data_IF_663792828228
#
_entry.id   IF_663792828228
#
_cell.length_a   1.000
_cell.length_b   1.000
_cell.length_c   1.000
_cell.angle_alpha   90.00
_cell.angle_beta   90.00
_cell.angle_gamma   90.00
#
_symmetry.space_group_name_H-M   'P 1'
#
loop_
_entity.id
_entity.type
_entity.pdbx_description
1 polymer ?
#
# COMPACT_ATOMS: atom_id res chain seq x y z
N UNK A 1 6.48 35.82 -8.39
CA UNK A 1 7.03 34.90 -8.80
C UNK A 1 7.12 33.57 -7.83
N UNK A 2 7.10 33.12 -6.88
CA UNK A 2 6.90 31.86 -6.18
C UNK A 2 6.21 31.14 -6.82
N UNK A 3 4.40 32.17 -6.41
CA UNK A 3 3.31 31.85 -6.66
C UNK A 3 2.99 30.78 -8.46
N UNK A 4 4.10 31.59 -9.29
CA UNK A 4 3.63 31.08 -10.65
C UNK A 4 4.68 29.61 -10.88
N UNK A 5 5.53 29.68 -10.11
CA UNK A 5 6.36 28.63 -9.67
C UNK A 5 5.66 27.22 -9.47
N UNK A 6 5.28 27.88 -8.48
CA UNK A 6 4.52 26.44 -8.04
C UNK A 6 3.19 26.00 -8.81
N UNK A 7 2.00 27.15 -9.64
CA UNK A 7 1.88 26.50 -10.66
C UNK A 7 1.85 26.28 -11.61
N UNK A 8 3.25 26.14 -12.26
CA UNK A 8 3.86 25.13 -13.56
C UNK A 8 3.99 24.31 -12.54
N UNK A 9 4.77 24.08 -11.21
CA UNK A 9 4.92 22.56 -10.85
C UNK A 9 4.10 21.77 -10.63
N UNK A 10 2.75 22.14 -10.32
CA UNK A 10 1.85 20.92 -9.87
C UNK A 10 1.01 20.93 -11.90
N UNK A 11 1.00 21.97 -12.33
CA UNK A 11 0.58 21.28 -13.64
C UNK A 11 1.48 20.16 -14.23
N UNK A 12 3.15 20.43 -14.21
CA UNK A 12 3.78 19.38 -14.25
C UNK A 12 3.88 17.70 -13.85
N UNK A 13 2.58 17.48 -12.40
CA UNK A 13 2.89 16.46 -11.67
C UNK A 13 1.36 16.15 -12.16
N UNK A 14 0.76 16.89 -12.10
CA UNK A 14 -0.63 16.95 -13.37
C UNK A 14 -0.45 15.84 -14.82
N UNK A 15 0.49 16.59 -15.49
CA UNK A 15 0.29 15.70 -16.74
C UNK A 15 1.63 14.31 -16.47
N UNK A 16 2.04 14.16 -15.52
CA UNK A 16 2.95 12.95 -15.25
C UNK A 16 1.76 11.81 -15.18
N UNK A 17 0.87 12.75 -13.98
CA UNK A 17 -0.33 11.55 -13.96
C UNK A 17 -1.06 11.31 -14.28
N UNK A 18 -1.63 12.00 -15.54
CA UNK A 18 -2.87 11.31 -16.59
C UNK A 18 -2.38 10.51 -17.18
N UNK A 19 -0.61 9.91 -17.27
CA UNK A 19 -0.92 9.18 -18.85
C UNK A 19 -0.49 7.62 -17.86
N UNK A 20 -0.95 7.56 -16.75
CA UNK A 20 -0.99 6.14 -15.61
C UNK A 20 -2.31 5.60 -15.18
N UNK A 21 -3.25 5.95 -16.29
CA UNK A 21 -4.49 5.49 -15.99
C UNK A 21 -4.87 3.87 -16.00
N UNK A 22 -4.69 3.32 -14.63
CA UNK A 22 -5.24 2.45 -14.52
C UNK A 22 -6.50 1.91 -14.26
N UNK A 23 -7.15 0.80 -15.27
CA UNK A 23 -8.70 1.21 -15.17
C UNK A 23 -9.36 0.68 -14.54
N UNK A 24 -10.93 1.05 -14.16
CA UNK A 24 -11.82 1.03 -12.96
C UNK A 24 -12.06 -0.12 -12.23
N UNK A 25 -11.44 -1.02 -13.36
CA UNK A 25 -11.52 -2.62 -13.15
C UNK A 25 -10.40 -3.02 -11.95
N UNK A 26 -9.76 -2.66 -11.93
CA UNK A 26 -8.19 -2.74 -11.17
C UNK A 26 -8.64 -2.47 -10.07
N UNK A 27 -9.25 -1.10 -10.01
CA UNK A 27 -9.25 -0.28 -8.61
C UNK A 27 -10.23 -1.22 -7.58
N UNK A 28 -11.44 -1.86 -8.42
CA UNK A 28 -12.88 -2.13 -7.77
C UNK A 28 -12.02 -3.57 -6.76
N UNK A 29 -11.11 -4.06 -7.83
CA UNK A 29 -10.23 -5.44 -7.50
C UNK A 29 -9.25 -5.49 -6.26
N UNK A 30 -8.62 -3.98 -6.14
CA UNK A 30 -7.43 -3.85 -5.12
C UNK A 30 -8.20 -3.72 -3.70
N UNK A 31 -9.85 -2.76 -3.81
CA UNK A 31 -10.85 -2.49 -2.92
C UNK A 31 -11.27 -3.64 -2.28
N UNK A 32 -11.51 -4.72 -3.01
CA UNK A 32 -12.41 -6.06 -2.62
C UNK A 32 -11.11 -7.04 -1.80
N UNK A 33 -9.91 -6.91 -2.59
CA UNK A 33 -9.00 -7.86 -2.21
C UNK A 33 -8.54 -7.40 -0.42
N UNK A 34 -8.32 -5.54 -0.78
CA UNK A 34 -7.70 -5.00 0.44
C UNK A 34 -8.68 -5.13 1.93
N UNK A 35 -10.21 -5.54 1.53
CA UNK A 35 -11.25 -5.56 2.58
C UNK A 35 -11.21 -7.27 3.02
N UNK A 36 -10.77 -8.29 2.13
CA UNK A 36 -10.56 -9.13 2.27
C UNK A 36 -9.36 -9.49 3.84
N UNK A 37 -8.64 -9.01 2.94
CA UNK A 37 -6.89 -8.64 3.86
C UNK A 37 -7.44 -8.42 5.07
N UNK A 38 -8.25 -7.57 5.45
CA UNK A 38 -8.37 -6.84 6.78
C UNK A 38 -9.37 -7.99 7.55
N UNK A 39 -10.20 -8.31 6.97
CA UNK A 39 -11.07 -9.61 7.08
C UNK A 39 -10.06 -10.71 7.86
N UNK A 40 -8.89 -10.90 7.13
CA UNK A 40 -7.97 -12.55 7.49
C UNK A 40 -7.01 -11.95 8.45
N UNK A 41 -7.14 -9.74 9.36
CA UNK A 41 -6.11 -10.11 10.17
C UNK A 41 -5.12 -9.17 9.93
N UNK A 42 -4.88 -8.65 8.78
CA UNK A 42 -3.96 -8.30 8.23
C UNK A 42 -3.98 -6.76 8.20
N UNK A 43 -2.95 -6.28 8.98
CA UNK A 43 -3.13 -4.47 9.26
C UNK A 43 -1.73 -4.38 9.51
N UNK A 44 -1.08 -3.28 8.51
CA UNK A 44 -1.53 -2.85 6.83
C UNK A 44 -1.25 -4.65 6.06
N UNK A 45 -2.18 -4.60 5.26
CA UNK A 45 -2.44 -5.51 4.29
C UNK A 45 -0.87 -5.72 3.48
N UNK A 46 -0.51 -6.99 3.04
CA UNK A 46 0.69 -7.35 2.50
C UNK A 46 0.56 -8.06 1.68
N UNK A 47 -0.61 -8.84 1.48
CA UNK A 47 -0.62 -10.04 0.37
C UNK A 47 -2.12 -9.96 -0.10
N UNK A 48 -2.01 -9.72 -1.61
CA UNK A 48 -3.58 -9.54 -2.26
C UNK A 48 -3.53 -10.93 -2.87
N UNK A 49 -4.64 -12.02 -2.46
CA UNK A 49 -4.57 -13.12 -2.66
C UNK A 49 -5.08 -13.71 -4.45
N UNK A 50 -5.79 -12.84 -5.01
CA UNK A 50 -6.17 -13.22 -6.39
C UNK A 50 -5.68 -12.02 -7.58
N UNK A 51 -4.39 -11.06 -7.02
CA UNK A 51 -3.78 -10.20 -7.98
C UNK A 51 -2.77 -11.35 -8.51
N UNK A 52 -1.92 -11.27 -9.63
CA UNK A 52 -0.85 -12.06 -10.28
C UNK A 52 -1.68 -13.42 -10.50
N UNK A 53 -2.92 -13.17 -11.69
CA UNK A 53 -3.08 -14.13 -11.91
C UNK A 53 -3.73 -15.18 -11.00
N UNK A 54 -3.97 -14.75 -10.27
CA UNK A 54 -4.82 -15.51 -8.96
C UNK A 54 -3.83 -16.37 -7.87
N UNK A 55 -2.42 -15.95 -8.43
CA UNK A 55 -1.46 -16.83 -7.30
C UNK A 55 -1.40 -15.61 -6.35
N UNK A 56 -1.87 -13.99 -6.24
CA UNK A 56 -1.49 -13.78 -5.08
C UNK A 56 -0.02 -12.93 -5.05
N UNK A 57 0.07 -11.70 -4.34
CA UNK A 57 1.18 -10.88 -5.01
C UNK A 57 1.34 -9.87 -3.68
N UNK A 58 2.38 -9.34 -3.29
CA UNK A 58 2.44 -8.37 -2.05
C UNK A 58 2.26 -7.09 -2.41
N UNK A 59 1.25 -6.63 -3.28
CA UNK A 59 0.60 -5.45 -3.92
C UNK A 59 0.95 -4.38 -3.05
N UNK A 60 0.62 -4.13 -2.25
CA UNK A 60 0.91 -2.72 -1.17
C UNK A 60 2.16 -2.82 -0.89
N UNK A 61 3.06 -3.33 -1.27
CA UNK A 61 4.84 -2.92 -1.32
C UNK A 61 5.05 -1.83 -2.92
N UNK A 62 4.28 -1.83 -3.80
CA UNK A 62 4.14 -0.84 -4.96
C UNK A 62 3.41 -0.28 -4.68
N UNK A 63 1.71 -0.31 -4.60
CA UNK A 63 0.89 0.27 -4.91
C UNK A 63 0.48 0.87 -3.60
N UNK A 64 -0.12 1.86 -3.27
CA UNK A 64 -0.45 3.21 -2.41
C UNK A 64 -1.78 2.21 -1.53
N UNK A 65 -1.65 1.92 -0.64
CA UNK A 65 -3.23 1.22 0.72
C UNK A 65 -3.55 2.41 0.60
N UNK A 66 -3.60 3.81 0.83
CA UNK A 66 -4.70 4.63 1.67
C UNK A 66 -5.67 4.40 1.04
N UNK A 67 -5.52 5.21 -0.46
CA UNK A 67 -6.80 4.94 -1.15
C UNK A 67 -7.86 4.32 -0.58
N UNK A 68 -7.67 2.81 -0.90
CA UNK A 68 -8.66 1.92 -0.61
C UNK A 68 -8.94 1.66 0.92
N UNK A 69 -8.23 1.75 2.32
CA UNK A 69 -8.25 1.83 3.47
C UNK A 69 -9.59 3.32 3.68
N UNK A 70 -9.21 4.46 3.08
CA UNK A 70 -10.04 5.28 3.22
C UNK A 70 -11.59 4.94 2.09
N UNK A 71 -11.68 4.35 1.32
CA UNK A 71 -12.44 3.71 0.68
C UNK A 71 -13.25 2.28 1.51
N UNK A 72 -12.75 1.96 2.54
CA UNK A 72 -13.29 0.54 3.38
C UNK A 72 -14.16 1.47 4.28
N UNK A 73 -13.99 3.03 4.50
CA UNK A 73 -14.95 3.87 5.30
C UNK A 73 -16.25 4.07 4.69
N UNK A 74 -16.63 3.86 3.03
CA UNK A 74 -17.87 3.90 3.02
C UNK A 74 -18.39 2.71 2.58
N UNK A 75 -17.57 1.18 2.62
CA UNK A 75 -17.88 -0.02 2.76
C UNK A 75 -18.22 -0.28 4.06
N UNK A 76 -17.82 0.35 5.09
CA UNK A 76 -18.58 0.39 6.49
C UNK A 76 -20.03 0.68 6.43
N UNK A 77 -20.05 1.73 5.98
CA UNK A 77 -22.03 2.46 6.00
C UNK A 77 -23.10 1.36 4.51
N UNK A 78 -22.23 0.09 3.83
CA UNK A 78 -22.79 -0.58 3.17
C UNK A 78 -23.44 -0.04 1.99
N UNK A 79 -22.57 0.96 1.40
CA UNK A 79 -22.14 1.23 -0.16
C UNK A 79 -21.11 0.19 -0.97
N UNK A 80 -21.80 -0.38 -2.22
CA UNK A 80 -20.96 -1.32 -2.98
C UNK A 80 -19.58 -0.93 -3.25
N UNK A 81 -18.62 -1.23 -4.13
CA UNK A 81 -17.04 -1.04 -4.45
C UNK A 81 -16.95 -0.29 -5.33
N UNK A 82 -17.91 0.36 -6.08
CA UNK A 82 -18.01 1.42 -6.83
C UNK A 82 -18.04 2.66 -6.65
N UNK A 83 -19.08 2.52 -6.00
CA UNK A 83 -19.72 3.75 -4.95
C UNK A 83 -18.85 3.71 -4.11
N UNK A 84 -18.01 3.54 -3.48
CA UNK A 84 -17.27 3.61 -2.10
C UNK A 84 -15.86 4.38 -3.29
N UNK A 85 -15.54 3.85 -3.94
CA UNK A 85 -14.38 4.13 -4.62
C UNK A 85 -15.06 5.93 -5.29
N UNK A 86 -16.38 5.90 -5.75
CA UNK A 86 -16.70 7.08 -6.05
C UNK A 86 -16.58 8.03 -5.27
N UNK A 87 -17.32 8.03 -3.80
CA UNK A 87 -17.08 9.10 -3.01
C UNK A 87 -15.89 9.30 -2.23
N UNK A 88 -15.12 8.22 -2.36
CA UNK A 88 -13.30 8.28 -1.53
C UNK A 88 -13.17 9.84 -2.86
N UNK A 89 -13.20 10.02 -4.08
CA UNK A 89 -12.87 10.62 -5.09
C UNK A 89 -13.47 12.04 -4.45
N UNK A 90 -14.59 11.77 -5.24
CA UNK A 90 -15.30 13.20 -4.55
C UNK A 90 -15.09 13.98 -2.97
N UNK A 91 -14.82 13.10 -1.95
CA UNK A 91 -14.66 13.41 -0.65
C UNK A 91 -13.34 14.08 -0.88
N UNK A 92 -12.01 13.60 -1.63
CA UNK A 92 -10.84 14.13 -1.54
C UNK A 92 -10.64 15.19 -2.49
N UNK A 93 -11.35 15.45 -3.82
CA UNK A 93 -11.80 16.09 -4.66
C UNK A 93 -12.41 17.60 -4.04
N UNK A 94 -13.17 17.14 -3.19
CA UNK A 94 -13.99 18.57 -2.16
C UNK A 94 -12.92 18.73 -1.63
N UNK A 95 -12.44 18.20 -0.69
CA UNK A 95 -10.94 18.46 0.51
C UNK A 95 -10.23 19.36 -0.24
N UNK A 96 -9.62 18.67 -1.36
CA UNK A 96 -8.91 19.83 -2.12
C UNK A 96 -8.80 20.82 -2.56
N UNK A 97 -9.99 20.97 -3.14
CA UNK A 97 -10.90 22.35 -3.52
C UNK A 97 -10.60 23.38 -1.92
N UNK A 98 -11.44 23.04 -1.38
CA UNK A 98 -10.95 23.93 0.12
C UNK A 98 -9.63 24.41 0.65
N UNK A 99 -8.85 23.17 0.47
CA UNK A 99 -7.45 23.77 1.09
C UNK A 99 -6.57 24.60 -0.13
N UNK A 100 -7.17 24.14 -1.82
CA UNK A 100 -6.56 25.16 -2.52
C UNK A 100 -7.11 26.73 -2.25
N UNK A 101 -8.39 26.36 -2.58
CA UNK A 101 -9.12 27.91 -2.50
C UNK A 101 -8.12 28.85 -1.54
N UNK A 102 -7.58 28.25 -0.17
CA UNK A 102 -7.36 29.04 0.87
C UNK A 102 -5.79 29.48 0.52
N UNK A 103 -5.20 28.53 -0.65
CA UNK A 103 -3.63 29.27 -0.60
C UNK A 103 -3.13 29.48 -1.88
N UNK A 104 -4.37 29.75 -3.15
CA UNK A 104 -4.47 30.46 -3.96
C UNK A 104 -5.15 31.75 -4.55
N UNK A 105 -5.33 32.82 -5.63
CA UNK A 105 -5.77 33.59 -5.91
C UNK A 105 -7.37 33.09 -6.78
N UNK A 106 -8.04 33.71 -7.18
CA UNK A 106 -9.47 33.06 -7.65
C UNK A 106 -9.04 32.35 -9.16
N UNK A 107 -8.23 33.27 -10.00
CA UNK A 107 -7.60 33.31 -11.07
C UNK A 107 -7.24 32.02 -11.68
N UNK A 108 -6.40 31.54 -10.77
CA UNK A 108 -5.27 30.41 -10.40
C UNK A 108 -5.88 29.24 -10.27
N UNK A 109 -7.03 29.25 -9.07
CA UNK A 109 -7.50 28.34 -8.59
C UNK A 109 -8.56 27.27 -9.92
N UNK A 110 -9.33 28.73 -10.26
CA UNK A 110 -10.34 27.79 -11.53
C UNK A 110 -9.36 27.32 -12.93
N UNK A 111 -8.53 27.46 -13.53
CA UNK A 111 -7.56 26.49 -14.39
C UNK A 111 -7.15 25.34 -13.64
N UNK A 112 -7.12 25.58 -12.46
CA UNK A 112 -5.96 24.33 -11.53
C UNK A 112 -7.07 23.20 -11.08
N UNK A 113 -8.74 23.82 -10.70
CA UNK A 113 -9.51 22.82 -10.66
C UNK A 113 -9.97 21.75 -12.09
N UNK A 114 -9.86 22.49 -13.26
CA UNK A 114 -9.95 22.00 -14.68
C UNK A 114 -9.26 20.81 -14.95
N UNK A 115 -7.66 21.40 -14.27
CA UNK A 115 -6.56 20.01 -14.70
C UNK A 115 -6.86 19.22 -13.56
N UNK A 116 -7.02 19.15 -12.56
CA UNK A 116 -7.62 18.47 -11.48
C UNK A 116 -8.79 17.71 -11.72
N UNK A 117 -9.86 17.49 -11.76
CA UNK A 117 -10.85 16.97 -12.24
C UNK A 117 -10.76 16.09 -13.86
N UNK A 118 -9.58 16.07 -14.10
CA UNK A 118 -9.34 15.35 -15.24
C UNK A 118 -7.62 14.02 -14.85
N UNK A 119 -7.68 14.37 -13.21
CA UNK A 119 -6.63 13.14 -12.39
C UNK A 119 -7.42 12.12 -12.14
N UNK A 120 -7.04 10.58 -12.08
CA UNK A 120 -7.33 9.79 -11.17
C UNK A 120 -7.60 9.86 -9.86
N UNK A 121 -7.66 8.52 -9.09
CA UNK A 121 -7.76 8.60 -7.58
C UNK A 121 -6.70 8.75 -6.77
N UNK A 122 -5.52 7.55 -7.78
CA UNK A 122 -4.35 7.69 -7.12
C UNK A 122 -3.31 8.78 -7.17
N UNK A 123 -3.40 9.85 -7.51
CA UNK A 123 -3.16 11.14 -7.86
C UNK A 123 -3.36 12.34 -7.22
N UNK A 124 -4.97 12.25 -6.89
CA UNK A 124 -5.49 13.31 -6.22
C UNK A 124 -5.24 13.19 -4.65
N UNK A 125 -4.82 12.00 -4.05
CA UNK A 125 -4.95 11.91 -2.78
C UNK A 125 -3.56 12.28 -2.38
N UNK A 126 -2.34 11.94 -2.73
CA UNK A 126 -0.64 12.28 -2.39
C UNK A 126 -1.31 14.12 -2.68
N UNK A 127 -1.51 14.87 -3.82
CA UNK A 127 -1.66 16.22 -3.82
C UNK A 127 -2.46 16.97 -3.05
N UNK A 128 -3.89 16.73 -2.09
CA UNK A 128 -4.13 16.77 -1.39
C UNK A 128 -3.45 17.21 -0.02
N UNK A 129 -3.09 15.82 -0.35
CA UNK A 129 -2.17 16.10 1.52
C UNK A 129 -0.90 16.38 1.20
N UNK A 130 -0.03 17.28 0.34
CA UNK A 130 0.63 18.31 0.20
C UNK A 130 0.45 19.27 0.65
N UNK A 131 -0.75 19.73 -0.58
CA UNK A 131 -1.75 21.22 -0.22
C UNK A 131 -1.82 21.27 1.23
N UNK A 132 -2.81 20.10 1.69
CA UNK A 132 -2.72 20.64 3.26
C UNK A 132 -1.40 20.50 4.50
N UNK A 133 -0.65 20.00 3.90
CA UNK A 133 0.96 20.09 4.14
C UNK A 133 1.48 21.27 4.54
N UNK A 134 1.61 22.00 3.09
CA UNK A 134 1.89 23.08 2.92
C UNK A 134 1.30 24.25 3.56
N UNK A 135 -0.26 24.07 3.89
CA UNK A 135 -1.03 24.91 4.42
C UNK A 135 -0.88 25.15 6.33
N UNK A 136 -0.67 24.02 6.80
CA UNK A 136 -0.20 23.63 7.95
C UNK A 136 0.91 24.19 8.47
N UNK A 137 1.95 23.71 7.43
CA UNK A 137 3.54 23.82 8.18
C UNK A 137 3.66 25.00 8.89
N UNK A 138 3.52 26.44 9.00
CA UNK A 138 4.10 27.58 9.67
C UNK A 138 2.92 27.38 10.88
N UNK A 139 1.53 26.95 10.76
CA UNK A 139 0.70 26.78 12.09
C UNK A 139 0.91 25.64 13.11
N UNK A 140 1.46 24.78 12.77
CA UNK A 140 1.41 23.76 13.25
C UNK A 140 2.43 22.38 12.34
N UNK A 141 3.37 22.35 12.75
CA UNK A 141 4.61 21.58 11.85
C UNK A 141 4.42 19.66 12.54
N UNK A 142 3.62 19.73 13.54
CA UNK A 142 3.53 18.17 13.34
C UNK A 142 2.02 17.40 12.89
N UNK A 143 1.42 18.74 12.67
CA UNK A 143 0.07 18.47 11.70
C UNK A 143 0.15 18.13 10.69
N UNK A 144 1.36 19.17 10.11
CA UNK A 144 2.02 19.20 8.62
C UNK A 144 2.50 17.72 8.60
N UNK A 145 3.75 17.58 9.52
CA UNK A 145 4.24 16.06 9.27
C UNK A 145 3.30 14.82 8.96
N UNK A 146 2.43 15.07 9.89
CA UNK A 146 1.34 13.63 9.68
C UNK A 146 0.57 13.68 8.21
N UNK A 147 0.00 15.06 7.84
CA UNK A 147 -0.37 15.05 6.43
C UNK A 147 0.90 14.85 5.25
N UNK A 148 1.80 15.06 5.94
CA UNK A 148 3.12 14.29 4.65
C UNK A 148 3.27 12.61 4.70
N UNK A 149 3.15 12.55 6.00
CA UNK A 149 3.58 11.57 5.68
C UNK A 149 2.41 10.00 5.32
N UNK A 150 0.89 10.61 5.18
CA UNK A 150 -0.19 10.09 4.82
C UNK A 150 0.00 10.51 3.31
N UNK A 151 0.49 11.33 2.62
CA UNK A 151 0.63 11.80 1.53
C UNK A 151 1.72 10.73 0.69
N UNK A 152 2.64 10.42 1.55
CA UNK A 152 3.65 9.53 1.34
C UNK A 152 3.07 8.08 1.05
N UNK A 153 2.27 7.76 2.36
CA UNK A 153 1.71 6.60 2.17
C UNK A 153 0.36 6.66 0.76
N UNK A 154 -0.02 7.50 0.00
CA UNK A 154 -0.62 8.02 -0.53
C UNK A 154 -0.28 7.84 -2.19
N UNK A 155 1.00 7.61 -2.09
CA UNK A 155 1.92 7.39 -3.60
C UNK A 155 2.53 6.20 -4.14
N UNK A 156 2.17 5.62 -5.32
CA UNK A 156 3.01 4.43 -5.18
C UNK A 156 4.69 4.67 -5.29
N UNK A 157 5.25 3.75 -5.13
CA UNK A 157 6.49 3.80 -4.92
C UNK A 157 7.42 4.48 -6.10
N UNK A 158 7.37 4.19 -7.21
CA UNK A 158 8.08 5.04 -8.39
C UNK A 158 7.69 6.41 -8.34
N UNK A 159 6.67 6.70 -7.91
CA UNK A 159 6.67 8.46 -7.78
C UNK A 159 6.96 8.64 -6.55
N UNK A 160 7.40 7.91 -5.29
CA UNK A 160 7.74 8.76 -3.91
C UNK A 160 9.15 9.07 -4.21
N UNK A 161 10.16 9.00 -4.06
CA UNK A 161 11.51 9.73 -4.72
C UNK A 161 10.84 11.33 -5.14
N UNK A 162 10.11 11.26 -6.44
CA UNK A 162 10.10 12.54 -6.83
C UNK A 162 8.90 13.27 -5.95
N UNK A 163 8.03 12.67 -5.14
CA UNK A 163 7.13 13.67 -4.25
C UNK A 163 8.04 14.08 -3.28
N UNK A 164 8.88 13.33 -2.80
CA UNK A 164 9.67 13.75 -1.29
C UNK A 164 11.00 14.70 -1.97
N UNK A 165 11.02 14.56 -3.22
CA UNK A 165 12.62 15.84 -3.61
C UNK A 165 11.85 17.19 -3.73
N UNK A 166 10.44 16.85 -4.12
CA UNK A 166 9.92 18.15 -5.01
C UNK A 166 8.87 19.13 -3.97
N UNK A 167 8.55 18.10 -2.98
CA UNK A 167 8.34 18.77 -1.55
C UNK A 167 9.24 19.59 -0.84
N UNK A 168 10.07 18.81 -0.78
CA UNK A 168 11.11 19.15 -0.12
C UNK A 168 12.10 20.52 -0.42
N UNK A 169 12.12 20.43 -2.06
CA UNK A 169 12.51 21.89 -3.01
C UNK A 169 11.53 22.51 -2.46
N UNK A 170 10.20 22.88 -2.68
CA UNK A 170 9.02 23.64 -2.15
C UNK A 170 9.42 24.66 -0.65
N UNK A 171 9.66 23.53 0.34
CA UNK A 171 9.36 23.98 1.83
C UNK A 171 10.75 24.85 1.50
N UNK A 172 12.21 24.13 0.82
CA UNK A 172 13.24 24.90 1.18
C UNK A 172 13.24 26.35 0.78
N UNK A 173 12.44 26.45 -0.76
CA UNK A 173 12.42 27.62 -1.52
C UNK A 173 11.30 28.89 -0.66
N UNK A 174 10.31 27.95 0.11
CA UNK A 174 9.35 29.19 0.95
C UNK A 174 9.54 29.53 2.29
N UNK A 175 11.00 28.40 2.67
CA UNK A 175 11.11 28.43 4.25
C UNK A 175 12.08 28.09 4.69
N UNK A 176 13.47 28.68 3.97
CA UNK A 176 14.82 28.24 3.74
C UNK A 176 15.28 28.27 5.09
N UNK A 177 14.83 29.83 6.22
CA UNK A 177 15.34 30.23 7.52
C UNK A 177 14.37 29.46 8.18
N UNK A 178 14.66 27.91 7.86
CA UNK A 178 13.37 26.73 8.82
C UNK A 178 13.61 25.38 8.79
N UNK A 179 14.87 25.26 8.21
CA UNK A 179 15.92 24.43 7.34
C UNK A 179 15.80 22.97 8.66
N UNK A 180 15.65 23.39 9.76
CA UNK A 180 15.65 22.08 11.07
C UNK A 180 14.02 21.38 10.72
N UNK A 181 12.82 22.81 10.94
CA UNK A 181 12.24 22.14 10.78
C UNK A 181 11.43 21.87 9.86
N UNK A 182 12.00 21.66 8.73
CA UNK A 182 11.89 21.06 7.45
C UNK A 182 12.35 19.30 7.47
N UNK A 183 13.32 19.29 8.19
CA UNK A 183 14.31 18.18 8.23
C UNK A 183 13.08 17.28 9.43
N UNK A 184 12.47 17.97 10.40
CA UNK A 184 11.81 17.36 10.94
C UNK A 184 10.76 16.74 10.60
N UNK A 185 9.93 17.69 9.95
CA UNK A 185 8.92 17.34 9.72
C UNK A 185 9.14 16.26 8.36
N UNK A 186 10.06 16.18 7.74
CA UNK A 186 10.04 14.94 6.80
C UNK A 186 10.58 13.78 7.40
N UNK A 187 11.32 13.54 8.16
CA UNK A 187 11.66 12.75 9.23
C UNK A 187 10.43 12.30 10.10
N UNK A 188 9.55 12.56 10.48
CA UNK A 188 8.54 12.46 11.00
C UNK A 188 7.12 11.61 10.01
N UNK A 189 7.49 12.39 9.24
CA UNK A 189 6.80 11.92 7.81
C UNK A 189 6.93 10.58 7.41
N UNK A 190 8.51 10.62 7.20
CA UNK A 190 9.24 9.29 6.79
C UNK A 190 8.88 8.10 8.13
N UNK A 191 9.29 8.47 8.88
CA UNK A 191 8.58 7.52 9.96
C UNK A 191 7.51 6.83 10.33
N UNK A 192 6.18 7.83 9.87
CA UNK A 192 5.11 7.53 9.90
C UNK A 192 4.66 6.88 8.75
N UNK A 193 5.37 7.10 7.76
CA UNK A 193 5.18 5.88 6.08
C UNK A 193 6.15 4.78 6.37
N UNK A 194 6.71 4.60 7.28
CA UNK A 194 7.32 3.38 7.26
C UNK A 194 7.22 2.27 7.06
N UNK A 195 5.87 1.26 7.67
CA UNK A 195 4.95 0.34 7.65
C UNK A 195 5.51 0.52 6.10
N UNK A 196 4.94 1.15 4.65
CA UNK A 196 4.78 1.05 3.76
C UNK A 196 6.61 1.01 3.54
N UNK A 197 6.89 1.76 3.11
CA UNK A 197 8.33 2.46 2.82
C UNK A 197 9.28 1.38 2.77
N UNK A 198 9.62 0.91 4.22
CA UNK A 198 10.14 0.10 4.66
C UNK A 198 10.32 -1.37 3.68
N UNK A 199 9.05 -2.35 4.21
CA UNK A 199 9.39 -3.26 3.22
C UNK A 199 9.14 -3.20 1.49
N UNK A 200 8.95 -2.00 0.76
CA UNK A 200 9.11 -1.50 -0.38
C UNK A 200 10.27 -1.14 -0.78
N UNK A 201 11.83 -0.83 -0.05
CA UNK A 201 12.91 -0.57 0.02
C UNK A 201 13.32 -2.39 -0.13
N UNK A 202 13.00 -2.73 0.68
CA UNK A 202 13.85 -4.00 1.37
C UNK A 202 13.35 -5.09 0.07
N UNK A 203 12.25 -5.03 -0.50
CA UNK A 203 11.82 -6.25 -1.74
C UNK A 203 12.32 -5.34 -3.39
N UNK A 204 11.98 -4.23 -2.93
CA UNK A 204 12.77 -3.75 -4.29
C UNK A 204 14.33 -3.91 -4.78
N UNK A 205 15.00 -3.80 -3.66
CA UNK A 205 16.25 -4.41 -4.12
C UNK A 205 16.32 -5.72 -4.16
N UNK A 206 15.41 -6.56 -4.29
CA UNK A 206 15.37 -8.04 -4.81
C UNK A 206 14.97 -8.40 -5.98
N UNK A 207 14.40 -7.47 -6.27
CA UNK A 207 13.70 -7.97 -8.06
C UNK A 207 13.76 -6.95 -9.49
N UNK A 208 14.11 -7.94 -9.98
CA UNK A 208 13.64 -7.24 -12.04
C UNK A 208 12.40 -8.32 -11.57
N UNK A 209 10.95 -7.71 -11.63
CA UNK A 209 10.04 -8.54 -11.56
C UNK A 209 9.67 -9.24 -12.72
N UNK A 210 9.95 -10.52 -12.83
CA UNK A 210 9.15 -11.59 -13.79
C UNK A 210 7.95 -12.17 -13.00
N UNK A 211 6.67 -11.34 -13.39
CA UNK A 211 4.48 -11.81 -13.12
C UNK A 211 4.96 -13.44 -13.95
N UNK A 212 4.19 -13.91 -13.39
CA UNK A 212 3.57 -15.30 -13.90
C UNK A 212 2.69 -15.26 -14.99
N UNK A 213 2.74 -15.66 -15.89
CA UNK A 213 1.63 -15.84 -16.66
C UNK A 213 0.96 -16.97 -16.78
N UNK A 214 1.13 -17.69 -15.91
CA UNK A 214 0.34 -18.98 -15.57
C UNK A 214 -0.36 -18.80 -14.74
N UNK A 215 -2.44 -18.94 -15.14
CA UNK A 215 -3.12 -18.49 -14.47
C UNK A 215 -4.04 -19.95 -13.61
N UNK A 216 -3.34 -20.01 -12.43
CA UNK A 216 -3.76 -21.43 -11.60
C UNK A 216 -4.24 -20.78 -10.55
N UNK A 217 -6.11 -21.72 -10.28
CA UNK A 217 -6.92 -20.98 -9.14
C UNK A 217 -6.82 -22.20 -8.29
N UNK A 218 -6.53 -23.65 -8.89
CA UNK A 218 -6.33 -24.80 -8.06
C UNK A 218 -5.11 -25.88 -7.87
N UNK A 219 -4.57 -26.65 -6.66
CA UNK A 219 -3.32 -26.44 -6.33
C UNK A 219 -3.72 -28.01 -8.07
N UNK A 220 -2.46 -28.25 -8.47
CA UNK A 220 -2.33 -29.60 -9.78
C UNK A 220 -0.99 -30.21 -8.93
N UNK A 221 -0.88 -31.62 -9.80
CA UNK A 221 -0.11 -32.58 -9.52
C UNK A 221 0.79 -32.67 -10.55
N UNK A 222 2.17 -32.22 -10.92
CA UNK A 222 3.41 -32.48 -11.84
C UNK A 222 4.26 -33.62 -11.97
N UNK A 223 4.34 -34.04 -10.80
CA UNK A 223 5.19 -35.60 -11.02
C UNK A 223 4.51 -36.76 -9.51
N UNK A 224 4.24 -37.69 -9.94
CA UNK A 224 3.75 -38.98 -9.05
C UNK A 224 2.55 -39.06 -8.57
N UNK A 225 1.86 -39.40 -8.12
CA UNK A 225 0.65 -40.01 -7.88
C UNK A 225 0.02 -39.31 -6.72
N UNK A 226 -0.96 -38.34 -6.58
CA UNK A 226 -1.25 -37.47 -5.16
C UNK A 226 -2.84 -37.15 -5.44
N UNK A 227 -3.61 -37.23 -4.78
CA UNK A 227 -4.92 -36.73 -4.07
C UNK A 227 -5.35 -35.49 -3.68
N UNK A 228 -5.10 -34.67 -4.15
CA UNK A 228 -4.95 -32.98 -3.85
C UNK A 228 -6.41 -32.79 -3.25
N UNK A 229 -7.06 -32.19 -2.00
CA UNK A 229 -8.11 -32.01 -1.39
C UNK A 229 -8.21 -31.20 -0.42
N UNK A 230 -9.23 -30.53 0.15
CA UNK A 230 -9.70 -29.49 1.01
C UNK A 230 -9.03 -27.89 1.09
N UNK A 231 -8.15 -27.58 -0.35
CA UNK A 231 -7.76 -26.28 -0.54
C UNK A 231 -8.63 -25.13 -0.14
N UNK A 232 -7.95 -24.72 0.93
CA UNK A 232 -8.44 -23.26 1.42
C UNK A 232 -7.23 -21.78 1.10
N UNK A 233 -7.46 -21.08 0.67
CA UNK A 233 -6.23 -19.72 1.07
C UNK A 233 -7.12 -18.62 1.32
N UNK A 234 -6.36 -17.76 2.19
CA UNK A 234 -6.39 -16.63 2.26
C UNK A 234 -5.52 -15.31 2.69
N UNK A 235 -5.23 -14.00 2.76
CA UNK A 235 -4.16 -13.35 2.43
C UNK A 235 -3.06 -14.20 3.28
N UNK A 236 -2.88 -14.31 4.83
CA UNK A 236 -2.07 -14.81 5.52
C UNK A 236 -1.65 -15.72 5.34
N UNK A 237 -2.74 -17.09 5.06
CA UNK A 237 -3.01 -18.41 5.40
C UNK A 237 -3.35 -19.43 3.95
N UNK A 238 -3.03 -20.09 4.18
CA UNK A 238 -3.38 -21.19 3.24
C UNK A 238 -3.24 -23.29 3.48
N UNK A 239 -3.90 -23.88 3.23
CA UNK A 239 -4.35 -25.16 3.49
C UNK A 239 -4.01 -26.11 2.48
N UNK A 240 -3.62 -27.50 2.57
CA UNK A 240 -4.40 -28.28 1.58
C UNK A 240 -4.48 -29.92 2.29
N UNK A 241 -5.12 -30.37 2.38
CA UNK A 241 -4.62 -32.29 2.06
C UNK A 241 -3.98 -32.93 1.05
N UNK A 242 -2.92 -33.88 1.14
CA UNK A 242 -2.61 -34.50 0.03
C UNK A 242 -2.28 -35.62 0.43
N UNK A 243 -2.66 -36.63 -0.25
CA UNK A 243 -2.79 -38.29 0.08
C UNK A 243 -2.07 -38.75 -1.81
N UNK A 244 -0.33 -39.15 -1.09
CA UNK A 244 0.41 -39.79 -1.93
C UNK A 244 -0.01 -41.14 -2.08
N UNK A 245 -0.49 -41.45 -3.11
CA UNK A 245 -0.48 -43.14 -3.12
C UNK A 245 0.89 -43.95 -3.86
N UNK A 246 1.97 -43.31 -4.17
CA UNK A 246 2.87 -44.13 -4.57
C UNK A 246 4.14 -44.40 -3.65
N UNK A 247 5.01 -44.86 -3.24
CA UNK A 247 5.70 -45.22 -2.77
C UNK A 247 7.11 -44.09 -2.71
N UNK A 248 6.79 -42.74 -4.08
CA UNK A 248 7.68 -41.95 -4.75
C UNK A 248 7.04 -40.74 -4.10
N UNK A 249 8.12 -39.61 -3.94
CA UNK A 249 7.49 -38.21 -3.51
C UNK A 249 6.94 -37.88 -4.56
N UNK A 250 5.38 -37.40 -4.56
CA UNK A 250 4.83 -36.30 -5.24
C UNK A 250 5.17 -34.89 -5.09
N UNK A 251 5.28 -34.36 -6.49
CA UNK A 251 4.97 -33.06 -6.64
C UNK A 251 3.90 -32.36 -6.97
N UNK A 252 3.71 -31.05 -6.21
CA UNK A 252 2.52 -30.61 -6.20
C UNK A 252 2.94 -28.80 -6.96
N UNK A 253 2.14 -28.34 -7.90
CA UNK A 253 1.90 -26.90 -8.12
C UNK A 253 0.92 -26.46 -6.96
N UNK A 254 1.24 -25.44 -6.47
CA UNK A 254 0.40 -24.16 -5.37
C UNK A 254 -0.23 -23.06 -6.01
N UNK A 255 -1.47 -22.48 -5.90
CA UNK A 255 -1.78 -21.62 -6.93
C UNK A 255 -1.42 -20.43 -5.99
N UNK A 256 -0.54 -20.40 -5.75
CA UNK A 256 0.19 -19.22 -4.61
C UNK A 256 1.82 -18.90 -4.74
N UNK A 257 2.24 -17.61 -5.39
CA UNK A 257 3.56 -17.02 -5.64
C UNK A 257 4.50 -17.28 -4.53
N UNK A 258 5.53 -17.68 -4.85
CA UNK A 258 6.65 -17.93 -3.83
C UNK A 258 7.22 -16.49 -3.35
N UNK A 259 6.70 -16.79 -1.96
CA UNK A 259 7.78 -15.68 -1.52
C UNK A 259 8.29 -15.73 0.09
N UNK A 260 9.72 -15.26 0.94
CA UNK A 260 10.43 -15.69 1.23
C UNK A 260 9.60 -15.76 2.62
N UNK A 261 8.60 -14.96 2.71
CA UNK A 261 8.05 -14.76 4.39
C UNK A 261 6.90 -15.80 4.63
N UNK A 262 6.58 -16.71 3.51
CA UNK A 262 5.63 -18.30 3.36
C UNK A 262 6.82 -19.14 4.30
N UNK A 263 5.93 -19.54 5.32
CA UNK A 263 6.59 -20.53 6.11
C UNK A 263 5.65 -21.67 6.20
N UNK A 264 6.29 -22.65 5.45
CA UNK A 264 5.60 -23.93 4.24
C UNK A 264 5.62 -25.13 5.80
N UNK A 265 4.64 -25.07 6.05
CA UNK A 265 5.14 -26.75 6.87
C UNK A 265 4.30 -28.19 6.22
N UNK A 266 4.82 -29.35 6.83
CA UNK A 266 4.04 -30.89 6.18
C UNK A 266 4.22 -31.49 7.42
N UNK A 267 3.22 -31.24 8.17
CA UNK A 267 2.92 -32.12 9.16
C UNK A 267 3.62 -31.37 10.14
N UNK A 268 3.08 -29.96 10.42
CA UNK A 268 4.29 -29.09 11.46
C UNK A 268 6.11 -28.96 11.02
N UNK A 269 6.29 -29.80 10.18
CA UNK A 269 7.55 -29.57 9.86
C UNK A 269 7.46 -28.87 8.68
N UNK A 270 8.73 -27.99 9.02
CA UNK A 270 9.21 -26.76 8.00
C UNK A 270 9.76 -27.47 7.05
N UNK A 271 9.21 -26.95 5.30
CA UNK A 271 9.30 -27.28 4.75
C UNK A 271 9.89 -26.47 3.73
N UNK A 272 11.02 -26.69 2.31
CA UNK A 272 11.40 -25.76 1.72
C UNK A 272 10.58 -26.03 0.44
N UNK A 273 10.19 -24.79 -0.75
CA UNK A 273 9.56 -25.37 -1.79
C UNK A 273 10.84 -25.59 -2.82
N UNK A 274 10.39 -26.44 -3.65
CA UNK A 274 11.75 -27.14 -4.56
C UNK A 274 11.51 -26.09 -5.85
N UNK A 275 10.80 -25.08 -5.95
CA UNK A 275 10.94 -23.57 -6.70
C UNK A 275 10.99 -22.13 -6.07
N UNK A 276 12.28 -21.73 -5.93
CA UNK A 276 12.49 -19.98 -4.89
C UNK A 276 12.62 -18.87 -5.78
N UNK A 277 12.37 -19.24 -7.25
CA UNK A 277 11.93 -18.24 -8.07
C UNK A 277 10.60 -17.06 -7.64
N UNK A 278 11.23 -16.15 -7.19
CA UNK A 278 10.34 -15.18 -6.27
C UNK A 278 8.50 -14.52 -7.65
N UNK A 279 7.41 -14.35 -7.09
CA UNK A 279 6.79 -14.34 -7.52
C UNK A 279 5.89 -15.75 -8.47
N UNK A 280 6.63 -16.40 -8.63
CA UNK A 280 6.34 -17.47 -9.49
C UNK A 280 5.55 -19.08 -8.27
N UNK A 281 4.59 -19.93 -9.30
CA UNK A 281 3.55 -20.56 -8.27
C UNK A 281 4.88 -21.16 -7.41
N UNK A 282 4.29 -21.87 -6.32
CA UNK A 282 5.15 -22.41 -5.17
C UNK A 282 4.50 -23.94 -5.35
N UNK A 283 5.99 -24.62 -6.07
CA UNK A 283 6.69 -25.75 -6.38
C UNK A 283 6.89 -26.78 -4.42
N UNK A 284 6.33 -27.82 -4.65
CA UNK A 284 6.52 -28.45 -3.11
C UNK A 284 6.48 -30.04 -3.48
N UNK A 285 7.73 -30.54 -3.14
CA UNK A 285 7.67 -32.06 -2.75
C UNK A 285 6.85 -32.97 -1.38
N UNK A 286 6.32 -33.73 -1.76
CA UNK A 286 4.99 -34.50 -0.44
C UNK A 286 5.77 -35.48 -0.74
N UNK A 287 5.89 -36.44 0.43
CA UNK A 287 6.38 -37.34 0.97
C UNK A 287 5.25 -38.54 0.92
N UNK A 288 5.42 -40.17 0.34
CA UNK A 288 4.11 -40.96 0.78
C UNK A 288 3.50 -40.89 1.64
N UNK A 289 2.34 -41.05 1.62
CA UNK A 289 1.28 -41.02 3.04
C UNK A 289 0.55 -40.10 2.86
N UNK A 290 -0.42 -39.73 3.34
CA UNK A 290 -1.55 -38.59 4.10
C UNK A 290 -0.52 -37.51 4.63
N UNK A 291 -0.83 -35.95 4.28
CA UNK A 291 -0.14 -35.20 4.76
C UNK A 291 -1.47 -33.70 4.63
N UNK A 292 -1.04 -33.08 5.85
CA UNK A 292 -1.53 -31.90 5.71
C UNK A 292 -0.59 -30.76 5.44
N UNK A 293 -0.51 -30.24 4.69
CA UNK A 293 0.22 -29.20 4.25
C UNK A 293 -0.43 -27.57 4.94
N UNK A 294 0.13 -26.87 5.30
CA UNK A 294 -0.67 -25.46 6.24
C UNK A 294 0.80 -24.72 5.87
N UNK A 295 0.51 -23.30 5.38
CA UNK A 295 1.65 -22.08 5.39
C UNK A 295 1.14 -21.06 5.35
N UNK A 296 1.96 -20.08 6.46
CA UNK A 296 1.58 -18.42 7.18
C UNK A 296 2.13 -17.88 6.74
N UNK A 297 2.23 -16.79 6.23
CA UNK A 297 2.68 -15.22 5.73
C UNK A 297 3.37 -15.15 7.02
N UNK A 298 4.69 -14.98 7.45
CA UNK A 298 5.17 -14.75 8.51
C UNK A 298 5.69 -13.13 8.46
N UNK A 299 5.47 -12.31 9.63
CA UNK A 299 6.11 -11.14 9.36
C UNK A 299 8.07 -11.27 9.65
N UNK A 300 8.79 -10.53 8.82
CA UNK A 300 10.00 -10.68 9.27
C UNK A 300 10.40 -9.51 9.96
N UNK A 301 11.40 -9.67 10.50
CA UNK A 301 12.01 -8.72 11.95
C UNK A 301 11.71 -7.24 11.31
N UNK A 302 12.25 -7.30 9.69
CA UNK A 302 12.44 -5.78 9.36
C UNK A 302 10.85 -5.04 9.65
N UNK A 303 9.78 -5.96 8.78
CA UNK A 303 8.16 -5.44 9.12
C UNK A 303 7.88 -5.46 10.36
N UNK A 304 8.37 -6.26 11.51
CA UNK A 304 8.03 -6.25 12.42
C UNK A 304 8.26 -4.44 12.89
N UNK A 305 9.81 -4.10 12.87
CA UNK A 305 10.31 -3.03 12.81
C UNK A 305 9.30 -1.78 12.59
N UNK A 306 9.43 -1.32 11.31
CA UNK A 306 8.51 -0.14 10.47
C UNK A 306 7.40 -0.43 11.07
N UNK A 307 6.16 -1.29 11.01
CA UNK A 307 4.88 -1.58 11.89
C UNK A 307 4.79 -0.82 13.13
N UNK A 308 6.16 -1.23 14.16
CA UNK A 308 6.65 -0.53 15.35
C UNK A 308 6.18 1.17 15.05
N UNK A 309 7.80 1.40 14.33
CA UNK A 309 8.07 2.84 14.13
C UNK A 309 6.76 3.92 13.70
N UNK A 310 5.70 3.47 12.77
CA UNK A 310 4.61 3.87 12.11
C UNK A 310 3.86 4.08 13.55
N UNK A 311 3.29 3.06 14.38
CA UNK A 311 2.31 3.29 15.37
C UNK A 311 2.89 3.92 16.19
N UNK A 312 4.05 4.14 16.77
CA UNK A 312 4.81 4.93 17.57
C UNK A 312 4.78 6.23 17.34
N UNK A 313 5.05 6.43 15.95
CA UNK A 313 4.79 8.15 15.39
C UNK A 313 3.76 8.28 15.39
N UNK A 314 2.96 7.52 14.67
CA UNK A 314 1.61 7.94 14.50
C UNK A 314 1.02 8.59 15.73
N UNK A 315 0.80 7.55 17.41
CA UNK A 315 0.38 7.91 18.58
C UNK A 315 1.14 9.05 18.87
N UNK A 316 2.27 9.55 18.51
CA UNK A 316 3.30 10.77 19.06
C UNK A 316 2.72 11.79 18.22
N UNK A 317 2.59 12.24 16.66
CA UNK A 317 1.92 12.89 16.23
C UNK A 317 0.41 12.88 16.69
N UNK A 318 -0.11 12.14 17.00
CA UNK A 318 -1.69 12.31 17.21
C UNK A 318 -2.16 13.08 18.29
N UNK A 319 -0.76 12.47 19.71
CA UNK A 319 -1.22 13.19 21.09
C UNK A 319 -0.70 15.27 20.97
N UNK A 320 0.74 15.03 20.46
CA UNK A 320 1.03 16.28 19.98
C UNK A 320 0.88 17.31 18.95
N UNK A 321 -0.63 17.07 18.18
CA UNK A 321 -1.24 17.69 17.18
C UNK A 321 -2.33 18.34 17.38
N UNK A 322 -2.71 17.29 18.56
CA UNK A 322 -4.37 18.00 19.26
C UNK A 322 -4.21 18.52 20.84
N UNK A 323 -3.83 19.69 20.93
CA UNK A 323 -3.45 20.64 22.30
C UNK A 323 -4.49 19.82 22.60
N UNK A 324 -4.52 19.65 24.45
CA UNK A 324 -5.37 19.34 25.46
C UNK A 324 -6.01 20.89 25.25
N UNK A 325 -7.05 21.06 24.76
CA UNK A 325 -7.44 22.33 25.68
C UNK A 325 -8.16 22.20 26.71
N UNK A 326 -7.46 22.36 27.92
CA UNK A 326 -7.21 22.52 29.51
C UNK A 326 -7.28 24.14 29.55
N UNK A 327 -8.71 24.38 29.21
CA UNK A 327 -8.81 25.99 30.07
C UNK A 327 -8.91 25.94 31.51
N UNK A 328 -7.79 26.38 32.00
CA UNK A 328 -7.41 26.81 33.31
C UNK A 328 -8.20 28.11 33.43
N UNK A 329 -9.86 28.04 33.68
CA UNK A 329 -10.05 28.84 33.91
C UNK A 329 -10.35 28.65 35.62
N UNK A 330 -9.40 29.74 35.86
CA UNK A 330 -9.37 30.14 37.52
C UNK A 330 -9.24 31.90 37.57
#
# INVERSE_FOLDING_TARGET
MYKLLASIFIIIISHITIKLNIGPDFSISYLKQTEQCIIDGQIPCRWLIYSNNGLGFPVFNNLSPLPYYFSLIFRQFGFDYSVSLALTIITVTLFLFYFLNKLFPKKIFLVFTITILSLFTSTLFPLTLVVTFLSFFNKNFYLASLFFGLALISVDIQYFLYLLILTNLTLFLFYSQNLKKILSATMLALLLSSFYLGPSLTELLQNQLKLSETKLNYPQVIKGQAYLSQFQKRSNFWRLTAEVSSNETAQAIIPISYHPSWTILIDQAKTIPTNDTLYQPTIINIPPGQHTIVAFLQNSTSTFIFNLLTLLTGLYLFVVSFPKNVKKDH
#
